data_IF_754233737137
#
_entry.id   IF_754233737137
#
_cell.length_a   1.000
_cell.length_b   1.000
_cell.length_c   1.000
_cell.angle_alpha   90.00
_cell.angle_beta   90.00
_cell.angle_gamma   90.00
#
_symmetry.space_group_name_H-M   'P 1'
#
loop_
_entity.id
_entity.type
_entity.pdbx_description
1 polymer ?
#
# COMPACT_ATOMS: atom_id res chain seq x y z
N UNK A 1 4.59 -12.38 -21.97
CA UNK A 1 4.46 -10.85 -22.90
C UNK A 1 4.13 -10.46 -21.54
N UNK A 2 4.02 -9.13 -20.96
CA UNK A 2 4.31 -8.73 -19.60
C UNK A 2 3.34 -7.47 -19.82
N UNK A 3 2.31 -7.23 -19.30
CA UNK A 3 0.82 -5.70 -19.65
C UNK A 3 1.46 -4.96 -18.19
N UNK A 4 1.08 -3.72 -18.89
CA UNK A 4 1.09 -2.71 -17.53
C UNK A 4 -0.09 -2.24 -17.38
N UNK A 5 0.01 -2.32 -16.65
CA UNK A 5 -1.73 -1.96 -15.60
C UNK A 5 -1.62 0.06 -15.08
N UNK A 6 -2.93 0.13 -15.54
CA UNK A 6 -2.92 1.94 -14.69
C UNK A 6 -4.56 1.97 -14.44
N UNK A 7 -4.53 1.92 -12.78
CA UNK A 7 -5.42 1.87 -12.08
C UNK A 7 -5.80 3.27 -11.90
N UNK A 8 -7.05 3.82 -13.01
CA UNK A 8 -7.92 5.38 -12.21
C UNK A 8 -8.30 5.17 -10.92
N UNK A 9 -8.68 4.17 -10.35
CA UNK A 9 -9.20 4.63 -8.88
C UNK A 9 -8.29 4.76 -7.81
N UNK A 10 -6.78 3.96 -8.20
CA UNK A 10 -5.55 4.49 -7.25
C UNK A 10 -4.84 5.75 -7.48
N UNK A 11 -4.11 6.32 -6.56
CA UNK A 11 -3.34 7.69 -6.57
C UNK A 11 -2.48 7.45 -8.08
N UNK A 12 -2.35 8.41 -8.53
CA UNK A 12 -0.92 8.28 -9.77
C UNK A 12 0.50 7.95 -9.33
N UNK A 13 1.07 7.48 -10.12
CA UNK A 13 2.33 6.91 -9.71
C UNK A 13 3.60 8.33 -9.33
N UNK A 14 4.17 8.31 -8.53
CA UNK A 14 5.03 9.88 -8.36
C UNK A 14 6.30 9.33 -9.45
N UNK A 15 6.35 8.59 -10.29
CA UNK A 15 7.75 8.38 -11.11
C UNK A 15 6.51 7.76 -12.82
N UNK A 16 7.69 7.37 -13.61
CA UNK A 16 7.58 6.80 -14.92
C UNK A 16 7.30 5.38 -14.55
N UNK A 17 6.54 4.82 -13.71
CA UNK A 17 6.12 2.99 -13.84
C UNK A 17 4.83 2.91 -14.09
N UNK A 18 4.26 1.76 -13.83
CA UNK A 18 2.87 1.77 -13.78
C UNK A 18 2.46 1.39 -12.49
N UNK A 19 1.56 1.35 -12.48
CA UNK A 19 0.43 0.60 -10.55
C UNK A 19 0.64 -0.95 -10.66
N UNK A 20 1.00 -1.61 -11.77
CA UNK A 20 1.24 -2.96 -11.58
C UNK A 20 1.79 -3.55 -13.05
N UNK A 21 2.34 -4.86 -12.82
CA UNK A 21 2.63 -5.61 -14.45
C UNK A 21 2.27 -7.12 -14.10
N UNK A 22 1.30 -7.38 -15.19
CA UNK A 22 1.36 -9.01 -15.27
C UNK A 22 2.87 -10.02 -15.82
N UNK A 23 2.47 -10.79 -15.41
CA UNK A 23 3.68 -11.56 -16.45
C UNK A 23 3.25 -13.05 -16.00
N UNK A 24 2.75 -14.02 -17.31
CA UNK A 24 1.97 -14.99 -16.84
C UNK A 24 0.82 -15.02 -15.50
N UNK A 25 1.03 -16.16 -15.04
CA UNK A 25 -0.18 -15.91 -13.97
C UNK A 25 0.38 -14.44 -12.49
N UNK A 26 1.44 -14.37 -12.50
CA UNK A 26 2.12 -13.43 -11.55
C UNK A 26 1.61 -11.72 -11.74
N UNK A 27 0.89 -11.40 -10.49
CA UNK A 27 0.75 -10.07 -10.66
C UNK A 27 1.96 -8.81 -9.77
N UNK A 28 2.50 -8.11 -10.53
CA UNK A 28 3.67 -7.33 -9.70
C UNK A 28 2.78 -6.05 -9.07
N UNK A 29 2.56 -5.44 -8.24
CA UNK A 29 2.65 -4.62 -7.55
C UNK A 29 3.23 -3.62 -7.39
N UNK A 30 4.07 -2.14 -7.72
CA UNK A 30 4.66 -0.96 -7.75
C UNK A 30 4.22 -0.74 -6.06
N UNK A 31 5.27 -0.01 -5.67
CA UNK A 31 4.98 -0.11 -4.10
C UNK A 31 3.73 1.39 -3.84
N UNK A 32 2.91 0.60 -3.11
CA UNK A 32 1.39 2.04 -3.17
C UNK A 32 1.40 2.27 -1.68
N UNK A 33 1.49 3.60 -1.63
CA UNK A 33 1.07 4.53 -0.13
C UNK A 33 -0.13 4.75 -0.16
N UNK A 34 -0.41 5.97 1.65
CA UNK A 34 -1.96 5.73 1.45
C UNK A 34 -2.35 7.16 1.01
N UNK A 35 -1.87 7.52 -0.14
CA UNK A 35 -2.22 8.81 -0.62
C UNK A 35 -3.40 9.02 -1.27
N UNK A 36 -4.78 9.69 -1.39
CA UNK A 36 -5.97 9.63 -1.66
C UNK A 36 -5.86 9.42 -3.01
N UNK A 37 -6.91 8.82 -3.99
CA UNK A 37 -6.66 8.81 -5.25
C UNK A 37 -7.15 9.98 -6.19
N UNK A 38 -7.68 10.89 -5.43
CA UNK A 38 -7.73 12.22 -6.25
C UNK A 38 -7.42 13.40 -5.71
N UNK A 39 -5.65 13.19 -4.86
CA UNK A 39 -4.81 14.02 -4.98
C UNK A 39 -3.70 13.43 -3.84
N UNK A 40 -3.38 14.59 -3.53
CA UNK A 40 -2.30 14.31 -2.41
C UNK A 40 -2.40 14.13 -1.19
N UNK A 41 -3.43 14.27 -0.92
CA UNK A 41 -3.98 14.21 0.64
C UNK A 41 -3.54 12.85 1.77
N UNK A 42 -3.07 12.91 2.35
CA UNK A 42 -2.51 11.26 3.09
C UNK A 42 -3.70 12.10 4.44
N UNK A 43 -5.05 10.65 4.81
CA UNK A 43 -5.63 10.50 5.75
C UNK A 43 -4.44 10.66 7.01
N UNK A 44 -5.56 11.50 7.79
CA UNK A 44 -4.50 11.62 9.17
C UNK A 44 -3.51 12.53 9.22
N UNK A 45 -3.04 12.66 8.64
CA UNK A 45 -1.70 14.28 8.57
C UNK A 45 -2.38 15.55 9.04
N UNK A 46 -1.48 15.68 9.74
CA UNK A 46 -1.50 17.22 10.03
C UNK A 46 -0.26 18.24 9.83
N UNK A 47 -0.59 19.20 8.67
CA UNK A 47 0.50 20.28 8.64
C UNK A 47 0.65 21.50 9.41
N UNK A 48 1.51 21.89 9.91
CA UNK A 48 1.34 23.57 10.26
C UNK A 48 1.17 24.48 8.74
N UNK A 49 1.21 25.50 9.27
CA UNK A 49 0.86 26.86 8.20
C UNK A 49 2.21 27.21 7.36
N UNK A 50 3.33 26.33 7.57
CA UNK A 50 4.55 26.29 6.22
C UNK A 50 4.18 24.95 5.94
N UNK A 51 3.20 24.57 6.02
CA UNK A 51 3.53 22.83 5.26
C UNK A 51 3.96 21.98 6.27
N UNK A 52 4.66 22.29 7.16
CA UNK A 52 5.56 20.87 7.86
C UNK A 52 4.55 20.00 8.89
N UNK A 53 4.88 18.89 8.29
CA UNK A 53 4.22 17.29 8.93
C UNK A 53 4.19 17.57 10.63
N UNK A 54 3.34 17.57 11.32
CA UNK A 54 3.63 17.71 12.70
C UNK A 54 2.25 16.49 13.44
N UNK A 55 2.15 15.92 12.59
CA UNK A 55 1.31 14.29 13.08
C UNK A 55 0.75 13.90 11.90
N UNK A 56 0.94 12.37 12.36
CA UNK A 56 0.09 11.51 11.43
C UNK A 56 -0.72 10.63 12.07
N UNK A 57 -1.63 9.98 11.24
CA UNK A 57 -2.53 8.55 12.23
C UNK A 57 -2.36 7.70 10.89
N UNK A 58 -1.47 6.50 11.97
CA UNK A 58 -1.08 5.23 11.09
C UNK A 58 -2.49 4.44 10.67
N UNK A 59 -3.43 4.25 11.46
CA UNK A 59 -4.40 3.24 11.31
C UNK A 59 -5.05 3.93 10.44
N UNK A 60 -5.49 5.43 10.03
CA UNK A 60 -6.41 6.08 8.85
C UNK A 60 -5.41 5.44 7.64
N UNK A 61 -3.84 5.88 7.54
CA UNK A 61 -3.09 5.59 6.52
C UNK A 61 -2.36 4.16 6.01
N UNK A 62 -2.97 2.57 7.20
CA UNK A 62 -3.60 1.77 6.84
C UNK A 62 -4.28 1.38 6.21
N UNK A 63 -5.63 2.28 6.14
CA UNK A 63 -6.96 1.65 5.50
C UNK A 63 -6.68 2.70 4.23
N UNK A 64 -6.60 3.06 3.88
CA UNK A 64 -5.82 4.05 2.71
C UNK A 64 -5.25 2.77 1.94
N UNK A 65 -4.38 3.09 2.21
CA UNK A 65 -2.98 2.24 1.84
C UNK A 65 -3.60 0.48 1.06
N UNK A 66 -4.25 0.05 2.36
CA UNK A 66 -4.89 -1.49 2.02
C UNK A 66 -5.93 -1.07 0.89
N UNK A 67 -6.67 0.18 0.92
CA UNK A 67 -7.87 0.53 -0.07
C UNK A 67 -7.36 0.82 -1.42
N UNK A 68 -6.16 1.53 -1.27
CA UNK A 68 -4.98 1.55 -2.77
C UNK A 68 -4.69 0.50 -3.37
N UNK A 69 -3.99 -0.51 -2.62
CA UNK A 69 -3.76 -1.95 -3.06
C UNK A 69 -4.82 -2.95 -3.64
N UNK A 70 -6.11 -2.54 -3.13
CA UNK A 70 -7.31 -3.36 -3.52
C UNK A 70 -7.82 -2.94 -5.18
N UNK A 71 -8.01 -1.49 -4.83
CA UNK A 71 -8.28 -0.76 -6.18
C UNK A 71 -6.86 -1.19 -7.51
N UNK A 72 -5.56 -0.71 -7.21
CA UNK A 72 -5.22 -2.13 -8.29
C UNK A 72 -5.33 -3.23 -8.65
N UNK A 73 -5.58 -4.31 -7.50
CA UNK A 73 -6.20 -5.86 -7.65
C UNK A 73 -6.82 -5.84 -8.81
N UNK A 74 -8.46 -4.72 -8.38
CA UNK A 74 -9.31 -4.83 -9.28
C UNK A 74 -9.26 -4.15 -10.53
N UNK A 75 -8.64 -3.53 -11.21
CA UNK A 75 -7.83 -2.82 -12.38
C UNK A 75 -7.06 -3.61 -12.79
N UNK A 76 -6.68 -5.09 -12.36
CA UNK A 76 -5.83 -5.93 -12.72
C UNK A 76 -6.50 -7.44 -13.12
N UNK A 77 -8.15 -7.50 -12.50
CA UNK A 77 -8.61 -8.44 -12.51
C UNK A 77 -8.51 -9.57 -11.48
N UNK A 78 -7.91 -8.68 -10.34
CA UNK A 78 -7.51 -9.65 -8.79
C UNK A 78 -8.18 -9.70 -8.30
N UNK A 79 -8.02 -10.45 -7.31
CA UNK A 79 -9.18 -10.30 -5.56
C UNK A 79 -8.00 -10.01 -4.28
N UNK A 80 -8.54 -9.52 -3.72
CA UNK A 80 -7.86 -9.08 -2.38
C UNK A 80 -7.12 -10.79 -2.02
N UNK A 81 -7.96 -11.87 -1.79
CA UNK A 81 -7.85 -13.52 -1.64
C UNK A 81 -6.68 -13.46 -2.54
N UNK A 82 -5.99 -13.10 -3.78
CA UNK A 82 -4.87 -13.59 -4.86
C UNK A 82 -3.84 -12.89 -4.44
N UNK A 83 -3.61 -12.23 -3.16
CA UNK A 83 -2.58 -11.66 -2.62
C UNK A 83 -1.67 -12.91 -1.93
N UNK A 84 -0.03 -12.93 -2.50
CA UNK A 84 0.67 -14.00 -1.73
C UNK A 84 1.71 -13.52 -1.15
N UNK A 85 2.17 -12.30 -1.38
CA UNK A 85 3.64 -12.12 -0.87
C UNK A 85 3.07 -10.01 -0.74
N UNK A 86 3.53 -9.88 0.61
CA UNK A 86 3.77 -8.53 1.12
C UNK A 86 4.63 -8.05 1.99
N UNK A 87 5.50 -7.01 1.00
CA UNK A 87 6.48 -6.50 1.44
C UNK A 87 6.06 -5.24 2.98
N UNK A 88 5.83 -4.80 3.68
CA UNK A 88 5.58 -3.48 4.68
C UNK A 88 6.50 -2.65 5.01
N UNK A 89 6.65 -1.68 4.50
CA UNK A 89 7.80 -0.07 4.83
C UNK A 89 7.09 0.61 5.93
N UNK A 90 7.99 0.56 7.11
CA UNK A 90 7.59 1.84 7.99
C UNK A 90 8.08 1.99 8.43
N UNK A 91 8.35 4.05 8.18
CA UNK A 91 9.58 5.05 8.59
C UNK A 91 9.15 4.97 10.45
N UNK A 92 8.54 4.70 10.94
CA UNK A 92 8.62 4.39 12.66
C UNK A 92 8.05 3.09 13.30
N UNK A 93 8.94 1.90 13.54
CA UNK A 93 9.01 0.88 13.31
C UNK A 93 8.19 1.11 14.84
N UNK A 94 8.91 1.57 15.67
CA UNK A 94 8.87 1.98 17.35
C UNK A 94 7.67 1.89 17.77
N UNK A 95 7.18 2.97 16.95
CA UNK A 95 5.78 4.16 17.24
C UNK A 95 4.65 3.04 16.46
N UNK A 96 4.50 2.75 15.24
CA UNK A 96 3.61 1.98 14.37
C UNK A 96 3.42 0.53 14.19
N UNK A 97 3.88 -0.20 15.06
CA UNK A 97 3.96 -1.74 14.62
C UNK A 97 2.88 -2.48 15.33
N UNK A 98 2.77 -2.02 16.10
CA UNK A 98 1.43 -2.27 17.29
C UNK A 98 0.43 -2.66 16.44
N UNK A 99 0.24 -1.19 15.99
CA UNK A 99 -1.29 -0.48 15.63
C UNK A 99 -1.38 -1.26 14.19
N UNK A 100 -0.68 -1.02 13.23
CA UNK A 100 -0.64 -1.22 11.93
C UNK A 100 -0.89 -3.29 11.99
N UNK A 101 -0.55 -3.93 13.10
CA UNK A 101 -0.51 -5.32 13.05
C UNK A 101 -1.38 -5.43 13.28
N UNK A 102 -2.64 -4.71 14.10
CA UNK A 102 -3.60 -5.01 14.36
C UNK A 102 -4.94 -4.67 13.41
N UNK A 103 -4.46 -3.47 12.80
CA UNK A 103 -4.99 -3.11 11.18
C UNK A 103 -4.86 -4.52 10.22
N UNK A 104 -3.53 -4.76 10.49
CA UNK A 104 -3.37 -6.00 9.22
C UNK A 104 -4.70 -7.24 9.63
N UNK A 105 -4.51 -7.76 10.78
CA UNK A 105 -5.33 -8.81 11.32
C UNK A 105 -6.72 -8.61 10.89
N UNK A 106 -7.28 -7.21 10.84
CA UNK A 106 -8.57 -6.64 10.34
C UNK A 106 -8.57 -7.61 8.81
N UNK A 107 -8.32 -7.40 8.18
CA UNK A 107 -7.81 -7.56 6.52
C UNK A 107 -7.55 -9.36 6.03
N UNK A 108 -6.81 -9.50 6.93
CA UNK A 108 -6.33 -10.82 6.71
C UNK A 108 -6.68 -11.65 8.27
N UNK A 109 -7.79 -12.23 8.37
CA UNK A 109 -8.44 -12.92 9.89
C UNK A 109 -7.86 -14.49 9.73
N UNK A 110 -7.60 -14.34 8.34
CA UNK A 110 -7.25 -16.57 8.14
C UNK A 110 -5.70 -16.49 8.17
N UNK A 111 -4.83 -16.83 8.70
CA UNK A 111 -3.65 -17.23 8.51
C UNK A 111 -3.24 -18.14 7.14
N UNK A 112 -4.18 -18.89 7.27
CA UNK A 112 -4.09 -19.93 6.25
C UNK A 112 -4.11 -19.50 4.60
N UNK A 113 -5.19 -18.32 4.29
CA UNK A 113 -5.39 -17.57 3.53
C UNK A 113 -4.07 -16.66 2.90
N UNK A 114 -4.05 -16.16 4.34
CA UNK A 114 -3.26 -14.53 4.48
C UNK A 114 -1.97 -14.62 3.38
N UNK A 115 -1.28 -13.34 2.59
CA UNK A 115 -0.29 -13.45 2.02
C UNK A 115 1.34 -13.79 2.99
N UNK A 116 2.32 -13.84 2.40
CA UNK A 116 3.76 -13.87 3.20
C UNK A 116 3.90 -12.36 3.64
N UNK A 117 4.45 -12.00 4.52
CA UNK A 117 4.66 -10.72 5.09
C UNK A 117 5.98 -10.63 5.52
N UNK A 118 6.88 -10.21 4.98
CA UNK A 118 7.87 -8.83 6.05
C UNK A 118 7.87 -7.34 5.93
N UNK A 119 7.96 -7.34 7.55
CA UNK A 119 7.88 -5.84 7.90
C UNK A 119 9.20 -5.21 7.71
N UNK A 120 9.51 -3.64 7.37
CA UNK A 120 11.05 -3.47 7.44
C UNK A 120 10.96 -2.05 7.63
N UNK A 121 11.55 -1.44 9.05
CA UNK A 121 11.95 -0.01 8.98
C UNK A 121 12.71 0.26 7.97
N UNK A 122 11.96 1.58 8.13
CA UNK A 122 13.23 2.56 6.74
C UNK A 122 13.48 4.26 7.45
N UNK A 123 14.07 4.77 6.57
CA UNK A 123 14.53 6.02 6.93
C UNK A 123 13.25 7.46 6.36
N UNK A 124 13.28 7.20 5.10
CA UNK A 124 11.81 7.70 4.71
C UNK A 124 11.06 7.60 3.38
N UNK A 125 10.05 7.73 2.91
CA UNK A 125 9.42 7.82 1.59
C UNK A 125 9.29 8.81 0.90
N UNK A 126 9.24 8.48 -0.49
CA UNK A 126 9.06 9.96 -1.28
C UNK A 126 8.19 10.98 -0.93
N UNK A 127 6.95 10.59 -0.18
CA UNK A 127 5.82 11.30 0.50
C UNK A 127 6.10 11.29 1.66
N UNK A 128 5.55 12.60 2.16
CA UNK A 128 5.60 12.55 3.92
C UNK A 128 4.06 11.24 4.63
N UNK A 129 4.25 9.89 3.89
CA UNK A 129 3.51 8.37 4.46
C UNK A 129 4.49 7.97 5.70
N UNK A 130 3.83 7.29 6.26
CA UNK A 130 4.84 6.57 7.10
C UNK A 130 4.33 4.65 6.94
N UNK A 131 3.69 4.39 6.03
CA UNK A 131 3.47 3.42 5.34
C UNK A 131 3.62 3.33 3.97
N UNK A 132 4.36 2.06 3.25
CA UNK A 132 4.21 1.46 1.97
C UNK A 132 3.78 0.44 1.88
N UNK A 133 3.00 -0.68 0.64
CA UNK A 133 3.22 -1.98 0.58
C UNK A 133 3.60 -1.95 -0.80
N UNK A 134 4.85 -3.29 -0.97
CA UNK A 134 4.66 -4.14 -2.11
C UNK A 134 4.67 -5.53 -2.24
N UNK A 135 3.68 -5.40 -3.04
CA UNK A 135 2.74 -6.69 -3.19
C UNK A 135 3.29 -7.58 -4.42
N UNK A 136 2.68 -8.46 -4.60
CA UNK A 136 3.01 -9.85 -5.56
C UNK A 136 1.47 -10.70 -5.30
N UNK A 137 0.95 -11.15 -6.51
CA UNK A 137 -0.48 -11.19 -6.49
C UNK A 137 -0.49 -12.37 -7.44
N UNK A 138 -1.42 -13.38 -7.12
CA UNK A 138 -1.79 -14.91 -8.43
C UNK A 138 -2.87 -14.02 -9.19
N UNK A 139 -2.94 -14.24 -10.61
CA UNK A 139 -4.08 -13.96 -11.18
C UNK A 139 -4.51 -15.32 -12.09
N UNK A 140 -5.65 -15.60 -11.96
CA UNK A 140 -6.14 -16.92 -12.31
C UNK A 140 -7.26 -16.63 -13.52
#
# INVERSE_FOLDING_TARGET
MSDAIHAAAAPKAVGRYPHARRVGDLLFLSGIGPRTADGDAIPGNVHDADGVLRSYDIVAQCHSVFANVRAVLEASGARWEDLVDVTVYLTDMARDFHAYNAVWAEYFPDVATAPCRTTLGITALPTPIAIELKCVAVVR
#
